data_IF_253529854760
#
_entry.id   IF_253529854760
#
_cell.length_a   1.000
_cell.length_b   1.000
_cell.length_c   1.000
_cell.angle_alpha   90.00
_cell.angle_beta   90.00
_cell.angle_gamma   90.00
#
_symmetry.space_group_name_H-M   'P 1'
#
loop_
_entity.id
_entity.type
_entity.pdbx_description
1 polymer ?
#
# COMPACT_ATOMS: atom_id res chain seq x y z
N UNK A 1 12.26 -32.35 41.75
CA UNK A 1 13.52 -30.99 42.10
C UNK A 1 12.68 -30.09 41.92
N UNK A 2 13.35 -28.69 43.21
CA UNK A 2 12.80 -27.25 43.08
C UNK A 2 13.83 -26.58 43.45
N UNK A 3 14.54 -25.37 42.91
CA UNK A 3 15.92 -24.98 43.73
C UNK A 3 15.11 -23.53 44.47
N UNK A 4 15.59 -23.98 45.65
CA UNK A 4 15.25 -22.72 47.05
C UNK A 4 16.10 -21.39 46.76
N UNK A 5 15.06 -19.93 47.07
CA UNK A 5 15.75 -18.75 47.37
C UNK A 5 16.52 -18.36 48.25
N UNK A 6 17.69 -17.33 47.77
CA UNK A 6 18.51 -16.97 48.85
C UNK A 6 18.59 -15.68 48.98
N UNK A 7 18.50 -14.82 49.93
CA UNK A 7 18.25 -13.11 49.92
C UNK A 7 19.89 -12.79 49.79
N UNK A 8 20.29 -11.64 49.51
CA UNK A 8 20.42 -10.32 50.20
C UNK A 8 22.00 -9.80 50.49
N UNK A 9 22.49 -8.80 50.73
CA UNK A 9 21.92 -7.62 50.30
C UNK A 9 22.45 -6.32 49.75
N UNK A 10 22.08 -5.40 49.51
CA UNK A 10 22.48 -3.51 49.71
C UNK A 10 23.48 -3.27 48.90
N UNK A 11 22.70 -2.23 47.61
CA UNK A 11 23.56 -1.04 47.13
C UNK A 11 23.60 0.01 48.20
N UNK A 12 24.59 0.76 48.56
CA UNK A 12 24.38 1.61 47.63
C UNK A 12 25.44 2.94 47.40
N UNK A 13 25.89 3.41 46.08
CA UNK A 13 26.69 4.40 45.55
C UNK A 13 26.34 5.16 44.77
N UNK A 14 24.98 5.87 45.13
CA UNK A 14 25.05 7.36 44.00
C UNK A 14 26.14 8.00 44.68
N UNK A 15 27.19 7.91 43.19
CA UNK A 15 27.54 9.58 43.25
C UNK A 15 27.44 10.74 42.22
N UNK A 16 27.45 11.23 42.71
CA UNK A 16 27.09 13.41 42.11
C UNK A 16 27.17 12.91 40.34
N UNK A 17 26.43 13.58 40.09
CA UNK A 17 25.86 14.98 39.22
C UNK A 17 27.36 15.27 38.47
N UNK A 18 27.65 15.10 37.29
CA UNK A 18 28.03 15.90 36.68
C UNK A 18 27.31 16.64 35.18
N UNK A 19 26.22 17.69 35.50
CA UNK A 19 25.30 18.76 34.91
C UNK A 19 26.12 19.23 34.40
N UNK A 20 26.90 18.80 32.65
CA UNK A 20 27.71 20.16 32.02
C UNK A 20 26.33 20.29 31.12
N UNK A 21 25.78 21.50 31.30
CA UNK A 21 24.80 22.54 30.66
C UNK A 21 25.48 22.75 29.19
N UNK A 22 25.70 22.73 28.23
CA UNK A 22 26.29 23.07 27.10
C UNK A 22 24.65 23.35 25.97
N UNK A 23 24.82 24.33 25.45
CA UNK A 23 23.82 25.26 24.78
C UNK A 23 22.87 24.39 23.71
N UNK A 24 22.08 24.78 24.22
CA UNK A 24 20.48 24.20 23.48
C UNK A 24 21.21 25.03 22.07
N UNK A 25 20.43 24.22 21.39
CA UNK A 25 19.35 24.76 19.92
C UNK A 25 20.07 24.80 18.76
N UNK A 26 20.79 24.33 18.47
CA UNK A 26 21.52 24.16 17.00
C UNK A 26 21.60 23.11 16.51
N UNK A 27 20.29 22.57 16.42
CA UNK A 27 20.28 21.65 15.13
C UNK A 27 18.61 20.90 14.99
N UNK A 28 17.90 22.48 15.00
CA UNK A 28 16.51 21.51 13.99
C UNK A 28 17.55 20.97 12.81
N UNK A 29 17.30 19.52 12.88
CA UNK A 29 17.50 18.57 11.52
C UNK A 29 16.60 19.14 10.74
N UNK A 30 16.98 19.98 9.83
CA UNK A 30 16.11 19.83 8.46
C UNK A 30 16.24 18.57 7.98
N UNK A 31 15.45 17.76 8.06
CA UNK A 31 14.97 16.41 7.72
C UNK A 31 14.50 16.72 5.93
N UNK A 32 15.44 15.84 5.33
CA UNK A 32 15.21 16.11 4.13
C UNK A 32 14.04 15.68 4.01
N UNK A 33 13.13 16.14 3.05
CA UNK A 33 11.54 16.00 2.93
C UNK A 33 12.13 14.54 1.91
N UNK A 34 11.96 13.68 2.52
CA UNK A 34 11.39 12.35 2.15
C UNK A 34 10.69 12.25 0.47
N UNK A 35 11.30 11.53 -0.79
CA UNK A 35 10.37 11.26 -1.63
C UNK A 35 8.94 10.77 -1.42
N UNK A 36 8.07 11.26 -1.70
CA UNK A 36 6.55 10.79 -1.51
C UNK A 36 6.60 9.39 -1.62
N UNK A 37 5.86 8.72 -0.59
CA UNK A 37 5.66 7.17 -0.67
C UNK A 37 4.42 7.01 -2.19
N UNK A 38 4.39 5.99 -2.84
CA UNK A 38 3.43 5.61 -3.76
C UNK A 38 1.84 5.67 -3.26
N UNK A 39 1.37 5.59 -1.70
CA UNK A 39 0.49 5.84 -1.27
C UNK A 39 -0.44 7.28 -0.85
N UNK A 40 1.28 8.29 -0.35
CA UNK A 40 1.20 9.79 -0.78
C UNK A 40 0.90 10.18 -2.45
N UNK A 41 1.20 9.86 -3.39
CA UNK A 41 0.84 10.11 -4.35
C UNK A 41 -0.05 9.57 -5.45
N UNK A 42 -1.27 8.64 -5.07
CA UNK A 42 -2.40 7.92 -5.19
C UNK A 42 -3.30 8.95 -4.44
N UNK A 43 -3.15 9.40 -3.02
CA UNK A 43 -4.22 9.69 -2.69
C UNK A 43 -4.49 11.61 -3.07
N UNK A 44 -3.04 12.27 -4.13
CA UNK A 44 -2.74 13.93 -4.63
C UNK A 44 -4.04 12.90 -5.80
N UNK A 45 -3.50 11.75 -6.25
CA UNK A 45 -4.95 11.69 -7.85
C UNK A 45 -6.01 11.40 -7.63
N UNK A 46 -6.63 11.23 -6.18
CA UNK A 46 -7.46 10.33 -6.01
C UNK A 46 -8.91 11.53 -5.31
N UNK A 47 -7.90 12.48 -4.95
CA UNK A 47 -8.74 13.82 -4.14
C UNK A 47 -9.29 12.99 -2.88
N UNK A 48 -8.85 11.79 -2.04
CA UNK A 48 -9.36 11.30 -0.45
C UNK A 48 -8.28 10.30 -0.32
N UNK A 49 -8.14 9.85 1.12
CA UNK A 49 -7.37 9.39 1.57
C UNK A 49 -7.00 8.52 0.98
N UNK A 50 -5.73 8.04 0.79
CA UNK A 50 -5.36 6.50 0.41
C UNK A 50 -5.70 5.54 1.68
N UNK A 51 -7.17 4.45 1.20
CA UNK A 51 -7.22 3.39 2.41
C UNK A 51 -6.23 2.52 3.18
N UNK A 52 -4.65 2.29 2.84
CA UNK A 52 -3.78 1.56 3.47
C UNK A 52 -2.69 2.34 3.67
N UNK A 53 -2.49 3.09 5.18
CA UNK A 53 -1.79 3.97 5.27
C UNK A 53 -0.19 2.65 5.47
N UNK A 54 0.70 3.23 3.95
CA UNK A 54 1.87 2.48 4.63
C UNK A 54 1.50 0.93 3.08
N UNK A 55 2.52 0.03 3.55
CA UNK A 55 2.30 -1.14 3.20
C UNK A 55 1.29 -1.74 2.61
N UNK A 56 0.63 -2.11 1.10
CA UNK A 56 -0.17 -2.76 1.13
C UNK A 56 -0.78 -4.16 1.92
N UNK A 57 -1.73 -4.49 2.29
CA UNK A 57 -1.91 -6.08 3.00
C UNK A 57 -1.43 -7.11 2.01
N UNK A 58 -0.49 -7.66 2.64
CA UNK A 58 -0.07 -8.94 2.55
C UNK A 58 -1.29 -9.62 1.58
N UNK A 59 -0.80 -10.00 -0.38
CA UNK A 59 -2.02 -10.19 -0.63
C UNK A 59 -2.37 -11.27 -0.58
N UNK A 60 -3.09 -12.17 0.34
CA UNK A 60 -3.63 -13.24 0.74
C UNK A 60 -4.96 -13.33 -0.29
N UNK A 61 -5.05 -14.51 -1.42
CA UNK A 61 -5.65 -14.80 -2.01
C UNK A 61 -7.22 -15.20 -1.43
N UNK A 62 -7.28 -15.31 -0.49
CA UNK A 62 -8.26 -15.92 0.05
C UNK A 62 -9.12 -14.84 0.65
N UNK A 63 -8.19 -13.23 0.80
CA UNK A 63 -9.17 -12.32 1.27
C UNK A 63 -9.43 -11.33 -0.13
N UNK A 64 -9.33 -12.12 -1.50
CA UNK A 64 -9.73 -11.47 -2.46
C UNK A 64 -11.00 -11.71 -2.48
N UNK A 65 -11.94 -10.98 -2.50
CA UNK A 65 -13.04 -10.95 -3.52
C UNK A 65 -13.10 -10.56 -4.78
N UNK A 66 -13.61 -11.67 -5.80
CA UNK A 66 -13.90 -11.93 -6.76
C UNK A 66 -15.33 -11.28 -7.37
N UNK A 67 -15.56 -9.95 -7.57
CA UNK A 67 -17.09 -9.39 -7.55
C UNK A 67 -17.29 -9.57 -9.17
N UNK A 68 -18.06 -10.51 -9.97
CA UNK A 68 -18.74 -10.09 -11.14
C UNK A 68 -20.05 -8.85 -11.07
N UNK A 69 -18.80 -7.43 -10.68
CA UNK A 69 -19.64 -6.65 -10.74
C UNK A 69 -19.65 -5.63 -12.79
N UNK A 70 -20.45 -6.69 -13.14
CA UNK A 70 -20.48 -6.12 -14.46
C UNK A 70 -21.86 -5.53 -14.50
N UNK A 71 -22.02 -4.76 -15.19
CA UNK A 71 -23.16 -3.88 -15.84
C UNK A 71 -24.01 -4.78 -16.50
N UNK A 72 -25.61 -4.06 -16.61
CA UNK A 72 -26.59 -5.25 -16.95
C UNK A 72 -25.86 -5.20 -18.36
N UNK A 73 -26.74 -5.93 -18.84
CA UNK A 73 -26.21 -6.59 -20.37
C UNK A 73 -26.84 -5.30 -21.29
N UNK A 74 -26.25 -4.97 -21.93
CA UNK A 74 -26.88 -4.06 -22.71
C UNK A 74 -27.36 -4.17 -24.19
N UNK A 75 -28.79 -4.39 -24.62
CA UNK A 75 -28.91 -4.68 -25.63
C UNK A 75 -28.37 -4.46 -26.69
N UNK A 76 -28.23 -5.21 -27.94
CA UNK A 76 -26.97 -4.09 -29.13
C UNK A 76 -28.14 -5.07 -30.22
N UNK A 77 -28.78 -4.09 -31.36
CA UNK A 77 -29.25 -4.26 -32.58
C UNK A 77 -28.35 -5.11 -33.39
N UNK A 78 -28.94 -6.12 -34.38
CA UNK A 78 -28.17 -6.31 -35.73
C UNK A 78 -27.34 -5.36 -36.54
N UNK A 79 -28.14 -4.64 -36.43
CA UNK A 79 -27.67 -2.79 -37.33
C UNK A 79 -26.45 -2.77 -36.62
N UNK A 80 -26.34 -2.44 -35.12
CA UNK A 80 -25.18 -1.83 -34.39
C UNK A 80 -24.05 -2.94 -35.03
N UNK A 81 -24.23 -3.98 -34.59
CA UNK A 81 -23.11 -5.12 -34.57
C UNK A 81 -22.49 -5.15 -36.24
N UNK A 82 -23.47 -5.08 -37.24
CA UNK A 82 -22.86 -5.12 -38.41
C UNK A 82 -21.89 -3.47 -38.64
N UNK A 83 -22.13 -2.60 -37.98
CA UNK A 83 -21.67 -1.06 -38.01
C UNK A 83 -20.01 -1.73 -37.35
N UNK A 84 -20.37 -2.13 -35.92
CA UNK A 84 -19.02 -2.87 -35.44
C UNK A 84 -18.23 -3.43 -36.11
N UNK A 85 -19.13 -5.02 -37.21
CA UNK A 85 -17.80 -5.80 -37.64
C UNK A 85 -17.33 -4.88 -38.99
N UNK A 86 -17.62 -3.83 -39.52
CA UNK A 86 -17.42 -2.91 -40.53
C UNK A 86 -16.05 -2.50 -40.20
N UNK A 87 -16.17 -2.22 -38.98
CA UNK A 87 -15.02 -1.37 -38.74
C UNK A 87 -13.84 -1.95 -37.81
N UNK A 88 -14.02 -3.59 -37.31
CA UNK A 88 -13.62 -4.36 -36.33
C UNK A 88 -13.39 -5.90 -37.18
N UNK A 89 -13.94 -5.46 -37.69
CA UNK A 89 -14.07 -7.41 -39.19
C UNK A 89 -12.21 -7.47 -39.12
N UNK A 90 -11.46 -6.65 -39.94
CA UNK A 90 -10.03 -7.09 -40.18
C UNK A 90 -8.82 -7.51 -38.91
N UNK A 91 -9.62 -6.37 -38.42
CA UNK A 91 -9.04 -6.60 -36.70
C UNK A 91 -9.02 -8.39 -35.82
N UNK A 92 -10.66 -8.16 -36.23
CA UNK A 92 -10.63 -9.70 -35.50
C UNK A 92 -10.58 -10.53 -35.98
N UNK A 93 -10.09 -10.83 -37.92
CA UNK A 93 -9.59 -11.45 -38.82
C UNK A 93 -8.14 -12.01 -38.00
N UNK A 94 -7.33 -10.85 -38.01
CA UNK A 94 -6.37 -10.89 -37.74
C UNK A 94 -5.95 -11.19 -36.69
N UNK A 95 -6.52 -11.20 -35.25
CA UNK A 95 -6.62 -11.51 -33.89
C UNK A 95 -7.23 -13.19 -33.55
N UNK A 96 -8.24 -13.25 -34.34
CA UNK A 96 -8.39 -15.07 -34.16
C UNK A 96 -8.52 -15.82 -35.80
N UNK A 97 -8.38 -15.18 -36.62
CA UNK A 97 -8.32 -16.11 -38.13
C UNK A 97 -7.08 -16.85 -38.12
N UNK A 98 -5.84 -16.92 -37.53
CA UNK A 98 -4.57 -17.54 -38.06
C UNK A 98 -4.88 -18.66 -37.41
N UNK A 99 -5.54 -19.68 -36.52
CA UNK A 99 -5.67 -20.96 -36.00
C UNK A 99 -6.79 -21.52 -36.21
N UNK A 100 -6.99 -21.62 -37.55
CA UNK A 100 -8.06 -23.02 -38.04
C UNK A 100 -7.45 -23.69 -39.04
#
# INVERSE_FOLDING_TARGET
MKPAKSGGPADPGYDRADNDDGPDNASRSRRPKRPPTASEQLEELLGYPWPFPGRPPKHDLSTWTVTDDWPDPVPVTEAEIAVFEQWFGDLFDELFGQDM
#
